data_IF_350322361715
#
_entry.id   IF_350322361715
#
_cell.length_a   1.000
_cell.length_b   1.000
_cell.length_c   1.000
_cell.angle_alpha   90.00
_cell.angle_beta   90.00
_cell.angle_gamma   90.00
#
_symmetry.space_group_name_H-M   'P 1'
#
loop_
_entity.id
_entity.type
_entity.pdbx_description
1 polymer ?
#
# COMPACT_ATOMS: atom_id res chain seq x y z
N UNK A 1 -46.58 -61.10 -41.21
CA UNK A 1 -46.21 -62.61 -40.79
C UNK A 1 -45.18 -62.76 -40.20
N UNK A 2 -44.58 -63.11 -38.79
CA UNK A 2 -43.38 -63.31 -38.06
C UNK A 2 -42.16 -62.28 -38.03
N UNK A 3 -41.61 -62.25 -36.87
CA UNK A 3 -41.57 -62.67 -35.32
C UNK A 3 -41.17 -61.60 -34.66
N UNK A 4 -41.59 -60.87 -33.70
CA UNK A 4 -41.18 -61.17 -32.09
C UNK A 4 -39.73 -61.07 -31.84
N UNK A 5 -39.52 -60.68 -30.65
CA UNK A 5 -38.07 -60.92 -29.82
C UNK A 5 -36.77 -60.15 -30.03
N UNK A 6 -36.41 -59.45 -28.55
CA UNK A 6 -35.89 -59.36 -27.83
C UNK A 6 -36.07 -57.77 -27.08
N UNK A 7 -36.76 -57.78 -25.79
CA UNK A 7 -36.65 -56.67 -25.02
C UNK A 7 -35.54 -57.41 -23.61
N UNK A 8 -34.89 -56.22 -23.07
CA UNK A 8 -35.11 -56.27 -21.80
C UNK A 8 -33.35 -56.68 -21.46
N UNK A 9 -32.80 -56.10 -20.91
CA UNK A 9 -31.18 -55.99 -19.92
C UNK A 9 -30.40 -54.92 -19.59
N UNK A 10 -31.16 -53.49 -19.60
CA UNK A 10 -30.41 -52.33 -19.66
C UNK A 10 -30.87 -51.33 -18.54
N UNK A 11 -31.27 -51.49 -17.59
CA UNK A 11 -32.16 -50.42 -16.41
C UNK A 11 -31.89 -50.96 -14.72
N UNK A 12 -30.69 -51.46 -14.64
CA UNK A 12 -30.45 -51.87 -13.22
C UNK A 12 -29.39 -52.03 -12.32
N UNK A 13 -28.46 -51.36 -12.78
CA UNK A 13 -26.73 -51.13 -12.01
C UNK A 13 -26.57 -49.91 -11.11
N UNK A 14 -27.14 -48.91 -11.04
CA UNK A 14 -26.89 -46.99 -10.75
C UNK A 14 -27.52 -46.90 -9.40
N UNK A 15 -27.71 -47.61 -8.38
CA UNK A 15 -27.96 -47.62 -7.29
C UNK A 15 -27.42 -47.99 -6.64
N UNK A 16 -26.47 -47.61 -5.82
CA UNK A 16 -25.72 -47.81 -3.99
C UNK A 16 -24.11 -47.06 -4.56
N UNK A 17 -24.07 -45.90 -3.87
CA UNK A 17 -22.77 -45.83 -3.47
C UNK A 17 -23.25 -44.32 -2.11
N UNK A 18 -23.23 -44.83 -0.56
CA UNK A 18 -23.61 -43.41 0.16
C UNK A 18 -22.15 -42.92 0.37
N UNK A 19 -21.92 -42.14 -0.37
CA UNK A 19 -20.72 -41.00 -0.06
C UNK A 19 -20.62 -39.50 -0.71
N UNK A 20 -21.83 -38.88 -0.26
CA UNK A 20 -21.83 -37.16 -0.48
C UNK A 20 -22.23 -36.61 0.61
N UNK A 21 -23.03 -37.11 1.85
CA UNK A 21 -23.61 -35.84 2.54
C UNK A 21 -22.94 -36.03 3.53
N UNK A 22 -21.72 -35.68 3.48
CA UNK A 22 -20.70 -35.29 4.52
C UNK A 22 -19.57 -33.73 4.32
N UNK A 23 -19.96 -33.59 2.59
CA UNK A 23 -19.03 -32.41 2.51
C UNK A 23 -19.95 -30.98 2.03
N UNK A 24 -21.53 -31.05 2.74
CA UNK A 24 -21.98 -30.17 2.65
C UNK A 24 -22.22 -29.51 3.93
N UNK A 25 -21.69 -29.34 4.81
CA UNK A 25 -21.59 -28.83 6.30
C UNK A 25 -19.92 -27.65 5.66
N UNK A 26 -20.79 -26.63 4.69
CA UNK A 26 -19.71 -25.90 4.88
C UNK A 26 -20.40 -25.09 5.69
N UNK A 27 -19.79 -24.57 7.07
CA UNK A 27 -19.85 -23.57 8.18
C UNK A 27 -19.71 -22.53 7.07
N UNK A 28 -20.95 -21.45 6.57
CA UNK A 28 -20.68 -20.47 5.62
C UNK A 28 -20.47 -19.34 6.74
N UNK A 29 -19.01 -18.60 6.56
CA UNK A 29 -19.25 -18.01 7.40
C UNK A 29 -19.39 -16.37 6.08
N UNK A 30 -20.35 -15.77 6.57
CA UNK A 30 -21.06 -14.95 5.70
C UNK A 30 -20.58 -13.75 6.03
N UNK A 31 -19.15 -13.20 5.68
CA UNK A 31 -18.79 -12.15 6.28
C UNK A 31 -18.94 -11.14 4.97
N UNK A 32 -20.12 -10.26 5.42
CA UNK A 32 -21.20 -9.13 4.90
C UNK A 32 -20.15 -7.80 5.42
N UNK A 33 -19.80 -7.16 3.92
CA UNK A 33 -18.70 -6.11 4.28
C UNK A 33 -19.35 -4.90 4.95
N UNK A 34 -18.99 -4.62 5.93
CA UNK A 34 -19.80 -3.67 6.93
C UNK A 34 -19.70 -2.60 6.17
N UNK A 35 -20.47 -2.09 5.34
CA UNK A 35 -21.07 -0.88 4.75
C UNK A 35 -20.90 0.56 6.19
N UNK A 36 -20.12 1.42 5.20
CA UNK A 36 -20.22 3.02 6.25
C UNK A 36 -20.67 3.92 5.99
N UNK A 37 -22.01 3.30 5.16
CA UNK A 37 -23.18 4.18 4.70
C UNK A 37 -23.93 4.93 5.68
N UNK A 38 -24.11 6.29 5.70
CA UNK A 38 -25.23 6.59 7.19
C UNK A 38 -26.08 5.78 7.50
N UNK A 39 -26.18 5.06 8.99
CA UNK A 39 -27.55 4.69 9.31
C UNK A 39 -28.96 5.39 8.86
N UNK A 40 -30.02 4.57 9.37
CA UNK A 40 -30.83 5.13 9.39
C UNK A 40 -30.94 6.12 10.66
N UNK A 41 -31.51 7.64 10.43
CA UNK A 41 -31.80 8.65 11.66
C UNK A 41 -32.87 9.09 11.49
N UNK A 42 -33.23 8.96 12.92
CA UNK A 42 -34.50 8.71 13.59
C UNK A 42 -34.82 10.28 13.98
N UNK A 43 -35.14 11.23 13.17
CA UNK A 43 -35.70 12.71 14.07
C UNK A 43 -34.40 13.72 13.67
N UNK A 44 -33.57 13.38 15.37
CA UNK A 44 -32.34 13.97 15.00
C UNK A 44 -31.47 13.28 14.37
N UNK A 45 -30.59 13.65 13.72
CA UNK A 45 -29.48 13.10 13.23
C UNK A 45 -28.43 12.49 14.01
N UNK A 46 -28.74 12.66 15.32
CA UNK A 46 -27.68 12.15 16.08
C UNK A 46 -28.23 10.74 16.59
N UNK A 47 -29.20 10.48 16.42
CA UNK A 47 -30.06 9.05 16.45
C UNK A 47 -30.20 8.16 15.81
N UNK A 48 -29.37 7.23 15.59
CA UNK A 48 -29.38 5.58 14.98
C UNK A 48 -30.54 4.90 14.99
N UNK A 49 -31.10 4.26 14.33
CA UNK A 49 -32.03 3.36 14.58
C UNK A 49 -30.98 1.54 13.96
N UNK A 50 -31.72 0.72 14.54
CA UNK A 50 -31.25 -0.56 14.02
C UNK A 50 -32.54 -1.16 14.52
N UNK A 51 -32.90 -1.68 13.16
CA UNK A 51 -34.52 -2.91 12.76
C UNK A 51 -33.23 -4.44 12.74
N UNK A 52 -32.15 -4.89 12.99
CA UNK A 52 -31.56 -6.10 12.75
C UNK A 52 -29.69 -5.73 13.22
N UNK A 53 -29.46 -6.86 13.92
CA UNK A 53 -28.11 -7.07 14.23
C UNK A 53 -27.24 -6.59 13.31
N UNK A 54 -27.34 -6.49 12.00
CA UNK A 54 -26.32 -6.48 11.47
C UNK A 54 -26.42 -4.36 11.11
N UNK A 55 -27.92 -4.33 11.25
CA UNK A 55 -27.72 -2.46 11.18
C UNK A 55 -27.32 -1.84 12.72
N UNK A 56 -27.45 -2.48 13.89
CA UNK A 56 -26.79 -2.40 15.24
C UNK A 56 -25.12 -2.35 15.06
N UNK A 57 -24.36 -3.54 14.54
CA UNK A 57 -22.95 -3.95 13.98
C UNK A 57 -22.76 -2.51 13.08
N UNK A 58 -23.09 -1.79 12.23
CA UNK A 58 -23.36 -0.97 10.91
C UNK A 58 -23.06 0.60 11.81
N UNK A 59 -24.26 0.73 12.70
CA UNK A 59 -24.56 1.69 13.20
C UNK A 59 -23.22 2.26 14.52
N UNK A 60 -22.63 1.05 15.01
CA UNK A 60 -21.59 1.41 15.72
C UNK A 60 -20.40 1.41 15.05
N UNK A 61 -19.89 0.63 13.93
CA UNK A 61 -19.09 0.88 12.96
C UNK A 61 -19.07 2.32 12.59
N UNK A 62 -20.55 2.97 11.98
CA UNK A 62 -20.81 4.58 12.00
C UNK A 62 -20.25 5.09 13.11
N UNK A 63 -20.84 5.40 14.16
CA UNK A 63 -19.88 5.95 15.09
C UNK A 63 -18.51 6.13 15.69
N UNK A 64 -17.79 4.69 15.30
CA UNK A 64 -16.45 5.08 15.14
C UNK A 64 -15.76 5.35 14.29
N UNK A 65 -15.91 5.59 12.83
CA UNK A 65 -15.70 6.63 11.83
C UNK A 65 -15.98 7.55 11.50
N UNK A 66 -16.79 8.00 12.55
CA UNK A 66 -17.24 9.71 13.02
C UNK A 66 -16.36 10.29 14.20
N UNK A 67 -15.64 8.96 14.87
CA UNK A 67 -15.25 9.62 16.05
C UNK A 67 -15.51 9.98 17.32
N UNK A 68 -17.04 9.13 17.27
CA UNK A 68 -17.98 10.24 18.38
C UNK A 68 -17.45 9.20 19.78
N UNK A 69 -17.27 9.82 20.95
CA UNK A 69 -17.44 8.82 22.40
C UNK A 69 -18.57 8.68 22.94
N UNK A 70 -19.57 9.19 22.27
CA UNK A 70 -20.67 9.06 22.40
C UNK A 70 -21.75 8.86 22.18
N UNK A 71 -22.69 7.95 21.84
CA UNK A 71 -24.22 7.27 20.81
C UNK A 71 -25.02 7.08 21.49
N UNK A 72 -26.19 7.14 20.78
CA UNK A 72 -27.50 6.65 21.55
C UNK A 72 -28.38 5.72 20.17
N UNK A 73 -28.25 4.64 20.13
CA UNK A 73 -29.10 3.81 18.99
C UNK A 73 -30.59 3.30 19.83
N UNK A 74 -31.84 3.51 18.89
CA UNK A 74 -32.72 2.71 19.02
C UNK A 74 -33.08 1.38 18.31
N UNK A 75 -33.27 0.47 19.32
CA UNK A 75 -33.72 -1.02 18.42
C UNK A 75 -34.62 -1.45 18.43
N UNK A 76 -34.62 -1.93 17.59
CA UNK A 76 -36.19 -2.42 17.52
C UNK A 76 -36.61 -3.61 17.07
N UNK A 77 -35.82 -4.46 17.38
CA UNK A 77 -34.98 -6.06 17.24
C UNK A 77 -36.26 -6.87 17.90
N UNK A 78 -36.46 -7.60 17.56
CA UNK A 78 -37.24 -8.69 18.50
C UNK A 78 -36.36 -10.25 18.76
N UNK A 79 -35.60 -9.65 20.15
CA UNK A 79 -34.80 -10.61 20.12
C UNK A 79 -35.16 -11.06 22.01
N UNK A 80 -34.50 -12.12 22.67
CA UNK A 80 -34.79 -12.65 23.76
C UNK A 80 -33.90 -11.87 24.67
N UNK A 81 -32.82 -11.73 24.73
CA UNK A 81 -31.88 -10.54 25.25
C UNK A 81 -31.51 -9.55 24.49
N UNK A 82 -31.28 -7.91 24.69
CA UNK A 82 -30.66 -7.01 23.66
C UNK A 82 -29.82 -6.81 24.61
N UNK A 83 -29.31 -7.34 25.52
CA UNK A 83 -28.14 -6.96 26.02
C UNK A 83 -27.10 -8.03 25.66
N UNK A 84 -27.15 -9.08 25.47
CA UNK A 84 -26.39 -10.54 24.94
C UNK A 84 -26.21 -9.90 23.08
N UNK A 85 -26.99 -9.57 22.20
CA UNK A 85 -27.18 -9.35 21.09
C UNK A 85 -26.28 -7.69 20.78
N UNK A 86 -26.19 -6.62 21.80
CA UNK A 86 -25.03 -5.92 21.95
C UNK A 86 -23.44 -6.27 22.59
N UNK A 87 -23.58 -7.16 23.17
CA UNK A 87 -22.49 -7.93 23.59
C UNK A 87 -21.30 -8.16 22.40
N UNK A 88 -22.14 -9.32 21.68
CA UNK A 88 -21.32 -10.03 20.31
C UNK A 88 -21.48 -8.71 19.47
N UNK A 89 -22.03 -7.73 19.12
CA UNK A 89 -22.29 -6.82 18.32
C UNK A 89 -20.76 -5.57 18.67
N UNK A 90 -20.65 -5.54 19.62
CA UNK A 90 -19.23 -4.79 20.45
C UNK A 90 -18.09 -5.70 20.04
N UNK A 91 -18.12 -6.69 20.30
CA UNK A 91 -17.11 -8.11 19.95
C UNK A 91 -16.91 -7.79 18.33
N UNK A 92 -18.05 -8.05 17.75
CA UNK A 92 -17.83 -8.11 16.25
C UNK A 92 -17.05 -6.61 15.49
N UNK A 93 -17.26 -5.96 16.15
CA UNK A 93 -16.59 -4.34 15.98
C UNK A 93 -15.19 -4.19 16.43
N UNK A 94 -15.46 -5.21 17.07
CA UNK A 94 -13.47 -5.12 17.56
C UNK A 94 -12.46 -5.88 16.65
N UNK A 95 -13.80 -6.84 16.00
CA UNK A 95 -12.90 -7.43 15.31
C UNK A 95 -12.78 -7.36 13.73
N UNK A 96 -13.92 -6.05 13.51
CA UNK A 96 -13.89 -5.61 11.78
C UNK A 96 -12.78 -4.27 11.94
N UNK A 97 -11.34 -4.29 11.10
CA UNK A 97 -10.13 -3.34 10.95
C UNK A 97 -10.77 -1.90 11.72
N UNK A 98 -11.58 -1.47 11.18
CA UNK A 98 -11.88 0.09 12.00
C UNK A 98 -12.00 -0.13 13.32
N UNK A 99 -12.60 -1.16 13.98
CA UNK A 99 -12.37 -1.15 15.64
C UNK A 99 -11.54 -1.76 16.59
N UNK A 100 -10.60 -2.30 15.51
CA UNK A 100 -9.44 -3.10 15.75
C UNK A 100 -8.10 -2.19 15.73
N UNK A 101 -8.36 -0.85 15.28
CA UNK A 101 -7.19 -0.14 15.08
C UNK A 101 -7.67 0.82 15.61
N UNK A 102 -8.85 1.77 15.88
CA UNK A 102 -9.26 2.61 16.58
C UNK A 102 -9.90 2.26 17.96
N UNK A 103 -10.35 1.20 18.74
CA UNK A 103 -11.01 0.95 19.40
C UNK A 103 -10.15 0.18 20.59
N UNK A 104 -10.81 1.12 22.00
CA UNK A 104 -9.77 0.28 23.00
C UNK A 104 -10.30 -0.51 23.61
N UNK A 105 -12.01 0.26 23.82
CA UNK A 105 -13.11 -0.71 24.48
C UNK A 105 -14.38 0.25 24.51
N UNK A 106 -15.42 -0.79 24.35
CA UNK A 106 -16.93 -0.36 24.17
C UNK A 106 -18.06 -0.21 25.72
N UNK A 107 -18.22 0.72 26.07
CA UNK A 107 -19.43 0.18 27.23
C UNK A 107 -20.51 0.75 26.74
N UNK A 108 -21.56 -0.25 27.10
CA UNK A 108 -23.15 0.27 26.75
C UNK A 108 -24.05 -0.19 27.81
N UNK A 109 -25.15 0.99 27.77
CA UNK A 109 -26.08 0.37 28.79
C UNK A 109 -27.75 0.52 27.89
N UNK A 110 -28.16 -0.43 28.21
CA UNK A 110 -29.68 -0.77 27.71
C UNK A 110 -31.10 -0.31 28.78
N UNK A 111 -31.67 0.03 27.51
CA UNK A 111 -32.68 0.52 29.01
C UNK A 111 -34.31 0.51 28.26
N UNK A 112 -35.37 0.13 28.83
CA UNK A 112 -36.40 -0.06 27.66
C UNK A 112 -37.16 0.75 27.57
N UNK A 113 -37.98 1.21 26.49
CA UNK A 113 -38.35 2.19 26.36
C UNK A 113 -40.21 1.72 25.27
N UNK A 114 -41.62 1.89 25.65
CA UNK A 114 -42.17 1.73 25.22
C UNK A 114 -42.19 0.89 23.71
N UNK A 115 -41.63 1.01 23.12
CA UNK A 115 -41.62 0.37 21.82
C UNK A 115 -40.55 0.44 20.99
N UNK A 116 -39.61 0.43 21.91
CA UNK A 116 -37.87 0.48 21.53
C UNK A 116 -37.39 -0.41 22.30
N UNK A 117 -35.77 -0.73 22.21
CA UNK A 117 -34.71 -0.52 23.67
C UNK A 117 -33.62 0.90 22.95
N UNK A 118 -33.14 1.18 23.98
CA UNK A 118 -32.41 2.28 23.53
C UNK A 118 -31.25 1.67 24.61
N UNK A 119 -30.52 1.76 23.21
CA UNK A 119 -28.79 1.56 23.45
C UNK A 119 -27.71 2.77 23.47
N UNK A 120 -27.58 3.28 24.87
CA UNK A 120 -26.49 4.42 25.17
C UNK A 120 -25.12 3.81 25.24
N UNK A 121 -24.26 4.45 23.81
CA UNK A 121 -23.32 3.82 23.75
C UNK A 121 -21.88 5.00 24.03
N UNK A 122 -20.89 4.08 24.71
CA UNK A 122 -19.22 5.14 25.19
C UNK A 122 -18.25 4.12 24.80
N UNK A 123 -17.77 5.06 23.92
CA UNK A 123 -16.62 3.79 22.74
C UNK A 123 -15.49 5.33 23.43
N UNK A 124 -14.11 4.49 23.78
CA UNK A 124 -12.58 4.73 23.98
C UNK A 124 -11.74 4.21 23.38
N UNK A 125 -11.35 5.43 22.64
CA UNK A 125 -10.58 5.27 21.47
C UNK A 125 -8.90 5.48 21.63
N UNK A 126 -8.05 4.46 20.90
CA UNK A 126 -6.87 4.25 21.02
C UNK A 126 -5.90 5.45 19.71
N UNK A 127 -6.88 6.29 18.54
CA UNK A 127 -6.52 6.66 18.03
C UNK A 127 -7.22 8.00 17.83
N UNK A 128 -6.86 9.19 17.91
CA UNK A 128 -7.70 10.51 17.32
C UNK A 128 -8.47 10.47 16.49
N UNK A 129 -9.45 11.52 16.16
CA UNK A 129 -10.50 11.41 15.46
C UNK A 129 -9.86 12.04 14.19
N UNK A 130 -9.07 12.70 13.96
CA UNK A 130 -7.88 13.44 13.18
C UNK A 130 -7.95 11.93 11.94
N UNK A 131 -7.19 11.00 12.45
CA UNK A 131 -6.50 10.06 12.78
C UNK A 131 -7.40 9.07 12.00
N UNK A 132 -8.55 8.47 12.62
CA UNK A 132 -9.24 8.18 11.98
C UNK A 132 -9.74 8.60 10.26
N UNK A 133 -10.18 10.03 10.54
CA UNK A 133 -10.65 10.64 9.32
C UNK A 133 -9.68 10.31 8.21
N UNK A 134 -7.99 10.48 8.46
CA UNK A 134 -7.32 10.57 8.13
C UNK A 134 -6.91 8.75 7.33
N UNK A 135 -7.55 8.07 7.18
CA UNK A 135 -7.81 6.80 6.44
C UNK A 135 -8.22 6.59 5.36
N UNK A 136 -6.98 6.53 4.18
CA UNK A 136 -6.99 6.22 2.90
C UNK A 136 -7.35 5.02 2.40
N UNK A 137 -8.81 5.12 1.74
CA UNK A 137 -9.01 3.71 1.08
C UNK A 137 -8.82 3.29 0.05
N UNK A 138 -8.05 2.17 -0.03
CA UNK A 138 -7.08 1.78 -1.26
C UNK A 138 -8.10 0.40 -1.91
N UNK A 139 -7.44 0.05 -3.41
CA UNK A 139 -8.00 -1.06 -4.24
C UNK A 139 -6.93 -1.15 -4.85
N UNK A 140 -6.19 -2.14 -4.28
CA UNK A 140 -5.16 -2.95 -5.16
C UNK A 140 -3.88 -2.38 -4.80
N UNK A 141 -2.64 -3.13 -5.47
CA UNK A 141 -1.16 -2.16 -5.21
C UNK A 141 -0.97 -1.25 -5.94
N UNK A 142 -1.46 -0.74 -6.82
CA UNK A 142 -1.20 0.77 -7.54
C UNK A 142 -1.32 1.74 -6.62
N UNK A 143 -2.81 1.33 -5.92
CA UNK A 143 -3.13 2.84 -5.08
C UNK A 143 -2.70 2.87 -4.11
N UNK A 144 -1.95 1.73 -3.35
CA UNK A 144 -0.99 1.60 -1.64
C UNK A 144 0.20 2.05 -2.77
N UNK A 145 1.03 2.09 -3.51
CA UNK A 145 1.94 2.41 -4.37
C UNK A 145 2.14 3.94 -4.15
N UNK A 146 0.95 4.58 -4.87
CA UNK A 146 0.33 5.95 -4.76
C UNK A 146 0.24 6.77 -3.65
N UNK A 147 -0.50 6.30 -2.39
CA UNK A 147 -0.57 7.05 -1.22
C UNK A 147 0.75 6.83 -0.35
N UNK A 148 1.79 5.41 -0.64
CA UNK A 148 3.10 5.69 0.03
C UNK A 148 3.82 7.05 -0.80
N UNK A 149 4.08 6.83 -2.55
CA UNK A 149 4.78 7.69 -2.80
C UNK A 149 4.23 9.54 -2.39
N UNK A 150 2.87 9.73 -2.06
CA UNK A 150 2.53 11.05 -1.56
C UNK A 150 2.96 11.06 -0.19
N UNK A 151 2.91 10.14 0.90
CA UNK A 151 2.85 10.19 1.95
C UNK A 151 4.52 10.44 1.88
N UNK A 152 5.57 9.50 1.59
CA UNK A 152 7.04 10.01 1.18
C UNK A 152 7.23 11.52 0.70
N UNK A 153 6.45 11.90 -0.54
CA UNK A 153 6.60 12.86 -0.74
C UNK A 153 6.38 14.61 0.38
N UNK A 154 5.44 14.27 0.97
CA UNK A 154 5.33 15.67 1.93
C UNK A 154 5.81 15.38 3.38
N UNK A 155 6.60 14.17 3.35
CA UNK A 155 7.57 13.72 4.55
C UNK A 155 6.18 13.14 5.53
N UNK A 156 5.46 12.80 5.49
CA UNK A 156 4.28 12.52 6.57
C UNK A 156 4.89 11.52 7.60
N UNK A 157 4.48 11.91 8.93
CA UNK A 157 5.41 10.27 9.26
C UNK A 157 4.14 9.87 9.77
N UNK A 158 3.18 9.42 9.23
CA UNK A 158 2.06 8.15 9.02
C UNK A 158 1.34 8.06 8.28
N UNK A 159 0.72 6.93 7.66
CA UNK A 159 -0.23 6.62 7.06
C UNK A 159 -0.75 5.97 6.81
N UNK A 160 -2.33 5.53 7.07
CA UNK A 160 -2.80 4.64 7.49
C UNK A 160 -4.21 3.90 6.23
N UNK A 161 -3.76 3.06 5.95
CA UNK A 161 -4.62 2.56 4.43
C UNK A 161 -5.62 1.32 5.20
N UNK A 162 -6.74 1.69 4.86
CA UNK A 162 -7.83 0.73 4.78
C UNK A 162 -7.68 -0.26 3.21
N UNK A 163 -7.42 -1.77 3.17
CA UNK A 163 -7.24 -2.23 1.97
C UNK A 163 -8.57 -3.19 2.15
N UNK A 164 -9.55 -3.45 0.70
CA UNK A 164 -10.49 -4.43 1.17
C UNK A 164 -9.96 -5.21 0.56
N UNK A 165 -8.89 -6.00 0.27
CA UNK A 165 -8.33 -7.46 0.05
C UNK A 165 -6.85 -7.09 -0.07
N UNK A 166 -6.42 -7.48 1.37
CA UNK A 166 -4.88 -7.44 1.58
C UNK A 166 -4.28 -9.24 1.89
N UNK A 167 -3.45 -9.44 1.22
CA UNK A 167 -2.90 -11.36 1.69
C UNK A 167 -1.35 -10.78 1.78
N UNK A 168 -0.80 -9.50 1.67
CA UNK A 168 0.65 -9.45 2.27
C UNK A 168 0.69 -9.35 3.82
N UNK A 169 1.68 -9.66 4.49
CA UNK A 169 2.24 -9.18 5.25
C UNK A 169 3.38 -7.72 5.49
N UNK A 170 3.84 -7.83 6.59
CA UNK A 170 4.65 -6.56 7.31
C UNK A 170 5.86 -6.26 6.17
N UNK A 171 6.91 -7.49 5.77
CA UNK A 171 7.27 -7.09 4.90
C UNK A 171 7.37 -6.87 3.67
N UNK A 172 5.91 -7.45 3.18
CA UNK A 172 5.56 -7.06 1.56
C UNK A 172 5.18 -5.50 1.86
N UNK A 173 4.92 -4.76 3.07
CA UNK A 173 4.40 -3.50 2.63
C UNK A 173 5.93 -2.55 2.70
N UNK A 174 6.68 -3.06 3.63
CA UNK A 174 8.23 -2.25 3.72
C UNK A 174 8.50 -2.72 2.16
N UNK A 175 8.44 -3.52 1.46
CA UNK A 175 9.42 -3.25 0.49
C UNK A 175 8.56 -2.71 -0.77
N UNK A 176 7.17 -1.97 -0.20
CA UNK A 176 6.51 -1.09 -1.16
C UNK A 176 6.93 0.19 -0.98
N UNK A 177 6.97 0.74 0.58
CA UNK A 177 7.61 1.84 0.89
C UNK A 177 8.97 1.91 0.12
N UNK A 178 9.86 1.26 0.23
CA UNK A 178 11.06 0.74 -0.88
C UNK A 178 10.83 0.92 -1.70
N UNK A 179 10.05 0.93 -2.75
CA UNK A 179 9.74 0.84 -4.10
C UNK A 179 9.28 2.87 -4.58
N UNK A 180 8.52 2.95 -3.55
CA UNK A 180 7.89 4.02 -3.52
C UNK A 180 8.89 5.21 -3.34
N UNK A 181 9.77 5.26 -2.48
CA UNK A 181 11.25 6.16 -1.99
C UNK A 181 11.89 5.92 -3.52
N UNK A 182 11.87 5.18 -4.07
CA UNK A 182 13.06 5.45 -5.23
C UNK A 182 12.26 5.43 -6.08
N UNK A 183 11.36 5.96 -6.81
CA UNK A 183 10.09 6.16 -7.20
C UNK A 183 9.94 7.91 -7.06
N UNK A 184 10.70 8.35 -5.77
CA UNK A 184 10.12 9.92 -5.64
C UNK A 184 11.67 10.32 -5.76
N UNK A 185 12.66 10.44 -6.46
CA UNK A 185 13.86 10.32 -6.48
C UNK A 185 14.32 12.48 -5.84
N UNK A 186 13.17 12.97 -5.62
CA UNK A 186 13.44 14.66 -5.87
C UNK A 186 13.38 14.45 -4.18
N UNK A 187 12.24 13.42 -3.19
CA UNK A 187 11.81 13.48 -1.68
C UNK A 187 12.63 12.47 -1.29
N UNK A 188 13.42 11.53 -1.85
CA UNK A 188 14.40 10.70 -1.55
C UNK A 188 15.78 10.86 -0.72
N UNK A 189 15.43 12.02 0.16
CA UNK A 189 16.65 12.63 0.77
C UNK A 189 17.25 11.61 2.03
N UNK A 190 16.40 10.29 2.23
CA UNK A 190 17.22 9.27 3.06
C UNK A 190 16.31 8.49 3.69
N UNK A 191 16.19 6.91 2.76
CA UNK A 191 15.09 6.09 3.34
C UNK A 191 14.70 6.46 4.92
N UNK A 192 13.40 6.23 5.40
CA UNK A 192 12.89 6.69 6.80
C UNK A 192 12.55 5.01 6.99
N UNK A 193 12.58 5.20 8.23
CA UNK A 193 12.72 3.67 9.22
C UNK A 193 10.91 3.83 8.96
N UNK A 194 10.77 2.30 8.54
CA UNK A 194 9.13 2.30 8.28
C UNK A 194 9.07 1.33 9.38
N UNK A 195 7.67 1.06 10.23
CA UNK A 195 6.89 0.64 11.25
C UNK A 195 5.63 0.16 10.54
N UNK A 196 5.42 -1.36 10.52
CA UNK A 196 4.33 -1.51 10.07
C UNK A 196 3.25 -2.24 10.86
N UNK A 197 1.84 -1.92 11.45
CA UNK A 197 0.86 -2.85 11.97
C UNK A 197 -0.37 -2.58 10.71
N UNK A 198 -0.62 -4.35 11.01
CA UNK A 198 -1.89 -4.72 10.36
C UNK A 198 -2.88 -4.78 11.39
N UNK A 199 -4.20 -4.60 11.00
CA UNK A 199 -5.55 -4.57 12.18
C UNK A 199 -6.57 -5.28 11.08
N UNK A 200 -7.46 -5.97 11.56
CA UNK A 200 -6.94 -7.02 12.68
C UNK A 200 -5.94 -8.36 12.33
N UNK A 201 -5.47 -8.90 13.34
CA UNK A 201 -4.28 -10.04 12.51
C UNK A 201 -4.89 -10.89 11.74
N UNK A 202 -6.05 -11.13 10.95
CA UNK A 202 -6.53 -12.02 10.26
C UNK A 202 -8.03 -11.59 9.49
N UNK A 203 -8.35 -12.42 8.47
CA UNK A 203 -9.49 -11.89 7.78
C UNK A 203 -8.70 -11.40 6.14
N UNK A 204 -9.66 -10.50 5.43
CA UNK A 204 -8.93 -10.57 4.18
C UNK A 204 -9.10 -8.61 3.81
N UNK A 205 -10.15 -8.05 4.44
CA UNK A 205 -9.99 -6.57 4.63
C UNK A 205 -8.70 -6.61 5.61
N UNK A 206 -8.17 -5.10 5.65
CA UNK A 206 -7.19 -4.52 6.83
C UNK A 206 -6.91 -3.17 7.01
N UNK A 207 -6.82 -2.48 8.39
CA UNK A 207 -6.35 -1.04 7.95
C UNK A 207 -4.77 -1.51 8.00
N UNK A 208 -3.67 -1.07 7.57
CA UNK A 208 -2.25 -1.37 7.87
C UNK A 208 -2.20 0.36 8.02
N UNK A 209 -1.26 0.44 9.58
CA UNK A 209 -1.28 1.53 9.83
C UNK A 209 1.04 1.76 9.53
N UNK A 210 1.46 2.73 8.73
CA UNK A 210 2.59 2.96 8.52
C UNK A 210 3.08 3.84 9.26
N UNK A 211 3.78 3.81 10.24
CA UNK A 211 4.61 5.06 10.88
C UNK A 211 5.87 5.05 10.43
N UNK A 212 6.70 6.62 9.60
CA UNK A 212 7.46 6.87 9.54
C UNK A 212 8.30 8.00 9.91
N UNK A 213 9.86 7.55 10.45
CA UNK A 213 10.12 7.72 11.50
C UNK A 213 11.73 8.24 9.82
N UNK A 214 11.63 10.01 9.57
CA UNK A 214 12.95 10.08 8.72
C UNK A 214 14.01 10.56 9.56
N UNK A 215 15.37 10.79 8.66
CA UNK A 215 16.31 10.83 8.99
C UNK A 215 16.71 12.75 9.72
N UNK A 216 15.96 13.32 9.42
CA UNK A 216 15.91 14.49 9.73
C UNK A 216 14.35 15.32 10.08
N UNK A 217 14.73 16.20 10.75
CA UNK A 217 13.51 16.83 10.96
C UNK A 217 12.81 17.96 9.15
N UNK A 218 11.53 17.60 9.24
CA UNK A 218 10.17 17.78 7.94
C UNK A 218 10.90 19.14 7.61
N UNK A 219 11.22 20.56 8.15
CA UNK A 219 11.50 21.63 7.32
C UNK A 219 12.95 21.65 7.02
N UNK A 220 13.51 20.93 7.01
CA UNK A 220 15.15 20.70 6.66
C UNK A 220 14.98 20.02 5.34
N UNK A 221 14.20 18.73 5.65
CA UNK A 221 14.05 17.66 4.16
C UNK A 221 12.88 18.78 2.93
N UNK A 222 11.82 19.42 3.57
CA UNK A 222 11.39 20.51 2.40
C UNK A 222 12.47 21.38 1.99
N UNK A 223 13.05 22.19 2.61
CA UNK A 223 14.58 22.44 2.41
C UNK A 223 15.61 21.91 1.50
N UNK A 224 15.84 20.54 1.81
CA UNK A 224 16.62 20.39 0.86
C UNK A 224 15.97 19.51 -0.74
N UNK A 225 14.57 19.16 -0.26
CA UNK A 225 14.23 19.29 -1.55
C UNK A 225 13.90 20.38 -2.61
N UNK A 226 13.69 21.36 -1.75
CA UNK A 226 13.61 22.54 -3.07
C UNK A 226 14.68 23.13 -3.69
N UNK A 227 15.94 23.04 -2.73
CA UNK A 227 17.26 23.27 -3.56
C UNK A 227 17.65 22.00 -4.40
N UNK A 228 17.45 20.88 -4.52
CA UNK A 228 17.32 19.81 -4.86
C UNK A 228 17.06 19.79 -6.51
N UNK A 229 15.53 20.10 -6.51
CA UNK A 229 14.65 20.70 -7.57
C UNK A 229 15.26 21.61 -8.08
N UNK A 230 15.15 22.89 -7.82
CA UNK A 230 16.30 23.80 -8.66
C UNK A 230 17.84 23.59 -9.11
N UNK A 231 18.32 22.89 -8.44
CA UNK A 231 19.57 22.33 -9.20
C UNK A 231 19.57 20.97 -10.20
N UNK A 232 18.47 20.05 -10.05
CA UNK A 232 18.11 19.72 -11.23
C UNK A 232 17.82 20.46 -12.32
N UNK A 233 16.76 21.21 -12.19
CA UNK A 233 16.06 22.11 -13.17
C UNK A 233 17.33 22.89 -14.06
N UNK A 234 18.31 23.30 -13.18
CA UNK A 234 19.66 23.18 -13.93
C UNK A 234 20.19 22.69 -14.48
N UNK A 235 20.43 21.80 -14.20
CA UNK A 235 21.02 21.01 -15.43
C UNK A 235 20.19 20.45 -16.22
N UNK A 236 19.43 19.71 -16.04
CA UNK A 236 18.52 19.02 -17.46
C UNK A 236 18.12 20.61 -18.47
N UNK A 237 17.96 22.10 -18.10
CA UNK A 237 17.97 22.82 -18.74
C UNK A 237 18.58 22.58 -19.95
N UNK A 238 20.02 22.82 -20.15
CA UNK A 238 20.86 22.38 -21.23
C UNK A 238 20.71 21.39 -22.31
N UNK A 239 20.16 19.81 -21.66
CA UNK A 239 19.67 18.95 -22.06
C UNK A 239 18.42 18.76 -22.79
N UNK A 240 17.34 19.69 -22.46
CA UNK A 240 16.31 19.73 -22.67
C UNK A 240 15.82 19.49 -24.18
N UNK A 241 16.77 19.77 -25.70
CA UNK A 241 16.70 19.29 -26.78
C UNK A 241 17.05 18.40 -27.16
N UNK A 242 18.03 17.14 -26.88
CA UNK A 242 18.55 16.20 -26.77
C UNK A 242 17.18 15.33 -26.60
N UNK A 243 17.15 13.74 -27.02
CA UNK A 243 16.78 12.51 -27.40
C UNK A 243 17.19 11.31 -26.86
N UNK A 244 16.14 10.15 -26.88
CA UNK A 244 16.48 9.01 -26.35
C UNK A 244 17.66 8.74 -25.99
N UNK A 245 18.44 7.77 -26.19
CA UNK A 245 20.10 7.37 -25.65
C UNK A 245 20.95 8.68 -25.51
N UNK A 246 21.11 9.59 -26.41
CA UNK A 246 22.28 10.73 -26.48
C UNK A 246 21.34 11.76 -25.00
N UNK A 247 20.07 11.68 -24.27
CA UNK A 247 19.61 12.38 -23.23
C UNK A 247 20.40 11.76 -22.64
N UNK A 248 19.72 10.16 -22.22
CA UNK A 248 20.52 9.43 -21.05
C UNK A 248 22.26 9.66 -20.95
N UNK A 249 22.69 9.05 -22.02
CA UNK A 249 24.46 9.75 -22.07
C UNK A 249 24.64 11.21 -21.46
N UNK A 250 23.78 12.31 -21.90
CA UNK A 250 23.72 13.72 -21.29
C UNK A 250 23.87 13.75 -19.46
N UNK A 251 22.46 13.11 -19.35
CA UNK A 251 22.00 13.32 -17.66
C UNK A 251 23.36 12.37 -16.71
N UNK A 252 23.66 11.40 -17.54
CA UNK A 252 24.37 10.65 -16.47
C UNK A 252 25.90 11.36 -16.69
N UNK A 253 26.58 12.09 -18.31
CA UNK A 253 27.51 12.88 -17.29
C UNK A 253 27.61 14.31 -17.03
N UNK A 254 25.87 15.09 -16.47
CA UNK A 254 25.56 15.69 -16.20
C UNK A 254 25.76 15.48 -14.34
N UNK A 255 25.49 14.29 -14.01
CA UNK A 255 25.92 13.97 -12.41
C UNK A 255 27.09 13.96 -12.20
N UNK A 256 27.61 12.81 -13.19
CA UNK A 256 29.73 12.72 -12.68
C UNK A 256 29.85 14.12 -12.85
N UNK A 257 29.55 15.20 -13.43
CA UNK A 257 30.50 16.76 -13.66
C UNK A 257 29.84 17.10 -12.18
N UNK A 258 29.01 17.06 -11.63
CA UNK A 258 28.29 17.49 -10.11
C UNK A 258 29.38 17.23 -9.56
N UNK A 259 29.60 15.94 -9.01
CA UNK A 259 30.57 15.51 -7.99
C UNK A 259 31.05 14.16 -8.55
N UNK A 260 30.38 13.09 -9.32
CA UNK A 260 30.56 11.98 -9.06
C UNK A 260 30.80 10.70 -8.36
N UNK A 261 31.35 9.74 -8.52
CA UNK A 261 31.38 8.47 -7.81
C UNK A 261 32.35 8.58 -6.44
N UNK A 262 31.56 8.97 -5.21
CA UNK A 262 32.13 8.97 -4.28
C UNK A 262 31.64 7.18 -3.08
N UNK A 263 32.81 6.23 -2.82
CA UNK A 263 32.61 4.84 -2.05
C UNK A 263 31.86 5.54 -0.44
N UNK A 264 32.41 6.67 -0.03
CA UNK A 264 32.17 7.08 1.15
C UNK A 264 31.05 8.39 0.96
N UNK A 265 30.48 8.98 0.25
CA UNK A 265 29.86 9.48 -0.01
C UNK A 265 28.59 9.49 0.32
N UNK A 266 26.93 10.15 0.54
CA UNK A 266 25.97 9.98 0.80
C UNK A 266 25.17 9.42 0.00
N UNK A 267 23.78 8.61 0.56
CA UNK A 267 23.25 7.76 -0.78
C UNK A 267 21.67 8.28 -1.22
N UNK A 268 22.15 9.57 -1.25
CA UNK A 268 20.70 11.21 -2.07
C UNK A 268 21.59 11.41 -3.22
N UNK A 269 20.14 11.72 -4.17
CA UNK A 269 20.15 12.87 -5.14
C UNK A 269 20.81 14.34 -4.65
N UNK A 270 20.26 14.42 -3.43
CA UNK A 270 21.02 15.62 -3.05
C UNK A 270 22.87 15.57 -2.54
N UNK A 271 23.25 14.58 -2.22
CA UNK A 271 24.67 14.38 -2.00
C UNK A 271 25.29 14.20 -3.06
N UNK A 272 24.69 13.74 -4.20
CA UNK A 272 25.34 13.60 -5.40
C UNK A 272 25.56 14.84 -6.35
N UNK A 273 24.70 15.59 -6.39
CA UNK A 273 24.67 16.99 -7.14
C UNK A 273 25.02 18.41 -6.48
N UNK A 274 24.74 18.27 -4.99
CA UNK A 274 24.88 19.92 -3.88
C UNK A 274 26.40 18.90 -3.38
N UNK A 275 26.55 18.25 -2.65
CA UNK A 275 27.32 17.93 -1.98
C UNK A 275 28.75 17.64 -2.24
N UNK A 276 29.15 17.31 -3.73
CA UNK A 276 30.38 16.54 -4.14
C UNK A 276 30.26 15.47 -4.45
N UNK A 277 29.33 14.60 -3.87
CA UNK A 277 29.48 13.22 -5.16
C UNK A 277 28.86 12.73 -3.75
N UNK A 278 28.33 11.04 -4.74
CA UNK A 278 27.46 10.25 -3.78
C UNK A 278 28.24 8.68 -3.98
N UNK A 279 27.32 7.99 -3.25
CA UNK A 279 27.89 6.84 -3.28
C UNK A 279 26.77 5.84 -4.59
N UNK A 280 27.01 4.27 -4.81
CA UNK A 280 26.04 4.47 -6.02
C UNK A 280 23.79 4.68 -5.60
N UNK A 281 23.86 4.58 -4.80
CA UNK A 281 22.32 4.86 -4.24
C UNK A 281 22.14 6.19 -4.47
N UNK A 282 23.38 7.05 -4.54
CA UNK A 282 22.78 8.37 -3.93
C UNK A 282 22.94 8.86 -5.95
N UNK A 283 23.79 8.47 -6.82
CA UNK A 283 24.45 8.29 -8.19
C UNK A 283 22.98 7.82 -9.04
N UNK A 284 22.38 6.72 -8.37
CA UNK A 284 21.22 6.50 -9.68
C UNK A 284 20.00 6.92 -9.11
N UNK A 285 19.58 8.02 -7.63
CA UNK A 285 18.44 8.67 -7.89
C UNK A 285 18.84 10.01 -8.16
N UNK A 286 19.86 10.12 -8.67
CA UNK A 286 20.17 11.79 -9.53
C UNK A 286 20.09 11.41 -10.47
N UNK A 287 20.59 10.31 -11.03
CA UNK A 287 20.33 9.90 -12.46
C UNK A 287 18.80 9.89 -13.21
N UNK A 288 18.05 9.22 -12.11
CA UNK A 288 16.68 9.09 -11.89
C UNK A 288 15.73 10.28 -11.78
N UNK A 289 16.31 11.21 -11.19
CA UNK A 289 15.81 12.42 -10.96
C UNK A 289 15.95 13.58 -12.42
N UNK A 290 17.49 13.66 -13.09
CA UNK A 290 17.43 13.58 -14.25
C UNK A 290 16.69 13.45 -15.76
N UNK A 291 16.48 12.44 -15.55
CA UNK A 291 15.66 11.57 -16.51
C UNK A 291 14.20 11.78 -16.34
N UNK A 292 13.79 12.32 -15.17
CA UNK A 292 12.31 12.50 -14.87
C UNK A 292 12.39 14.29 -15.18
N UNK A 293 12.83 14.86 -14.91
CA UNK A 293 12.83 16.35 -15.73
C UNK A 293 13.05 16.47 -17.08
N UNK A 294 13.58 15.21 -18.09
CA UNK A 294 13.84 15.47 -19.25
C UNK A 294 12.78 14.30 -19.96
N UNK A 295 11.40 13.61 -19.22
CA UNK A 295 10.84 13.09 -19.64
C UNK A 295 10.97 11.39 -20.31
N UNK A 296 12.10 11.11 -19.42
CA UNK A 296 12.79 9.76 -19.83
C UNK A 296 12.06 8.86 -18.42
N UNK A 297 12.33 7.45 -19.31
CA UNK A 297 11.80 6.24 -18.37
C UNK A 297 13.30 5.93 -17.99
N UNK A 298 13.30 5.70 -16.84
CA UNK A 298 14.75 5.98 -15.98
C UNK A 298 13.78 4.98 -14.59
N UNK A 299 14.58 4.07 -13.95
CA UNK A 299 14.49 3.36 -12.98
C UNK A 299 15.23 3.16 -12.04
N UNK A 300 15.78 3.43 -10.95
CA UNK A 300 16.85 2.78 -10.19
C UNK A 300 16.49 1.44 -9.45
N UNK A 301 17.51 0.96 -9.58
CA UNK A 301 17.07 -1.10 -9.13
C UNK A 301 18.37 -0.77 -7.46
N UNK A 302 17.78 -1.68 -7.07
CA UNK A 302 18.60 -2.37 -5.79
C UNK A 302 18.98 -3.40 -6.34
N UNK A 303 20.17 -3.66 -5.99
CA UNK A 303 20.63 -5.65 -6.27
C UNK A 303 21.82 -5.34 -5.87
N UNK A 304 22.86 -6.43 -6.21
CA UNK A 304 24.21 -6.78 -5.89
C UNK A 304 25.25 -6.81 -7.06
N UNK A 305 26.37 -6.36 -6.90
CA UNK A 305 27.73 -6.07 -7.99
C UNK A 305 28.94 -7.21 -6.95
N UNK A 306 29.10 -8.09 -8.25
CA UNK A 306 29.96 -9.29 -6.83
C UNK A 306 29.42 -9.71 -5.55
N UNK A 307 27.94 -9.34 -5.16
CA UNK A 307 27.63 -10.16 -3.84
C UNK A 307 27.51 -8.99 -3.32
N UNK A 308 27.97 -7.71 -3.00
CA UNK A 308 28.20 -6.29 -2.19
C UNK A 308 26.68 -5.79 -3.06
N UNK A 309 26.13 -5.20 -1.96
CA UNK A 309 24.70 -4.04 -2.55
C UNK A 309 25.29 -3.13 -3.10
N UNK A 310 24.87 -2.75 -4.00
CA UNK A 310 25.00 -1.92 -5.34
C UNK A 310 23.27 -1.78 -5.82
N UNK A 311 23.50 -0.07 -6.43
CA UNK A 311 22.37 0.45 -7.18
C UNK A 311 22.61 1.22 -8.77
N UNK A 312 21.92 1.02 -9.29
CA UNK A 312 22.32 1.21 -10.31
C UNK A 312 20.77 1.80 -11.16
N UNK A 313 20.64 2.44 -12.73
CA UNK A 313 18.99 2.56 -13.50
C UNK A 313 18.89 1.48 -14.47
N UNK A 314 17.79 1.39 -14.69
CA UNK A 314 17.06 0.77 -15.96
C UNK A 314 16.72 1.69 -16.35
N UNK A 315 17.07 1.83 -17.68
CA UNK A 315 16.62 2.94 -18.82
C UNK A 315 15.96 1.86 -20.45
N UNK A 316 14.84 3.10 -20.68
CA UNK A 316 14.28 2.46 -22.06
C UNK A 316 14.75 3.29 -23.17
N UNK A 317 16.11 2.51 -23.53
CA UNK A 317 16.79 2.54 -24.81
C UNK A 317 16.53 2.64 -26.02
N UNK A 318 16.64 3.55 -27.28
CA UNK A 318 16.05 2.93 -28.67
C UNK A 318 16.53 1.55 -29.58
N UNK A 319 17.65 0.62 -28.35
CA UNK A 319 17.65 -0.86 -28.49
C UNK A 319 16.84 -1.36 -27.26
N UNK A 320 15.58 -0.85 -26.75
CA UNK A 320 15.15 -1.93 -25.68
C UNK A 320 15.60 -1.55 -24.35
N UNK A 321 15.18 -2.36 -23.39
CA UNK A 321 15.71 -1.82 -21.90
C UNK A 321 17.22 -2.32 -21.77
N UNK A 322 17.99 -1.23 -20.94
CA UNK A 322 19.16 -1.37 -20.84
C UNK A 322 19.81 -0.76 -19.17
N UNK A 323 20.70 -1.32 -18.91
CA UNK A 323 21.64 -1.35 -17.52
C UNK A 323 22.83 0.06 -18.07
N UNK A 324 22.32 1.32 -16.95
CA UNK A 324 23.51 2.06 -16.77
C UNK A 324 23.57 2.07 -15.38
N UNK A 325 24.76 2.03 -15.20
CA UNK A 325 25.85 1.96 -13.29
C UNK A 325 26.72 3.68 -13.91
N UNK A 326 26.48 4.09 -13.00
CA UNK A 326 27.08 5.46 -13.39
C UNK A 326 28.56 5.91 -12.63
N UNK A 327 28.54 4.55 -11.58
CA UNK A 327 29.96 4.15 -10.81
C UNK A 327 31.11 3.81 -12.00
N UNK A 328 31.16 3.23 -12.84
CA UNK A 328 31.71 2.68 -14.26
C UNK A 328 31.40 3.28 -15.28
N UNK A 329 30.47 4.29 -15.48
CA UNK A 329 29.82 5.23 -16.75
C UNK A 329 31.61 5.67 -17.08
N UNK A 330 31.58 5.69 -18.83
CA UNK A 330 32.72 5.93 -19.40
C UNK A 330 34.19 5.74 -19.22
N UNK A 331 34.32 4.76 -18.09
CA UNK A 331 35.56 4.61 -17.50
C UNK A 331 35.46 2.86 -18.86
N UNK A 332 34.25 2.39 -18.91
CA UNK A 332 34.09 0.95 -19.84
C UNK A 332 33.57 1.02 -21.65
N UNK A 333 34.25 2.20 -21.65
CA UNK A 333 33.93 2.18 -23.68
C UNK A 333 32.67 1.97 -23.61
N UNK A 334 31.41 1.61 -23.26
CA UNK A 334 30.32 0.79 -23.68
C UNK A 334 29.32 1.87 -21.91
N UNK A 335 28.57 2.02 -22.09
CA UNK A 335 27.62 2.73 -21.17
C UNK A 335 26.02 2.04 -21.17
N UNK A 336 25.65 1.24 -21.88
CA UNK A 336 24.10 0.65 -21.72
C UNK A 336 24.34 -0.41 -22.12
N UNK A 337 23.71 -1.64 -21.51
CA UNK A 337 24.09 -2.74 -20.89
C UNK A 337 23.16 -3.53 -21.36
N UNK A 338 22.84 -4.83 -21.89
CA UNK A 338 21.86 -5.98 -22.00
C UNK A 338 21.61 -6.88 -20.62
N UNK A 339 20.32 -7.19 -20.25
CA UNK A 339 20.58 -8.37 -19.11
C UNK A 339 21.66 -9.21 -18.90
N UNK A 340 21.90 -9.91 -20.55
CA UNK A 340 22.76 -10.85 -20.55
C UNK A 340 24.26 -10.32 -20.43
N UNK A 341 24.78 -9.16 -20.87
CA UNK A 341 26.05 -8.42 -20.67
C UNK A 341 26.19 -8.28 -19.29
N UNK A 342 25.37 -7.21 -18.48
CA UNK A 342 25.07 -6.98 -17.08
C UNK A 342 25.50 -8.04 -16.04
N UNK A 343 24.76 -9.15 -16.26
CA UNK A 343 25.53 -10.27 -15.79
C UNK A 343 26.32 -10.92 -15.26
N UNK A 344 27.11 -10.97 -17.04
CA UNK A 344 28.24 -11.35 -16.95
C UNK A 344 29.22 -10.56 -16.54
N UNK A 345 28.76 -9.16 -15.80
CA UNK A 345 29.64 -8.29 -15.22
C UNK A 345 29.63 -8.55 -13.89
N UNK A 346 29.01 -9.55 -13.02
CA UNK A 346 28.71 -10.12 -11.97
C UNK A 346 27.63 -9.02 -11.37
N UNK A 347 26.67 -8.45 -12.10
CA UNK A 347 25.38 -7.56 -11.31
C UNK A 347 24.37 -8.84 -10.86
N UNK A 348 23.60 -8.79 -9.89
CA UNK A 348 22.67 -9.42 -10.01
C UNK A 348 21.23 -9.09 -9.67
N UNK A 349 20.17 -8.77 -9.62
CA UNK A 349 19.17 -8.36 -9.53
C UNK A 349 17.92 -9.09 -9.14
N UNK A 350 16.56 -8.49 -8.90
CA UNK A 350 15.11 -9.75 -8.71
C UNK A 350 14.67 -8.92 -10.12
N UNK A 351 14.52 -10.02 -11.39
CA UNK A 351 14.03 -9.53 -13.22
C UNK A 351 12.55 -9.59 -12.84
N UNK A 352 11.91 -9.82 -11.52
CA UNK A 352 10.47 -9.52 -11.83
C UNK A 352 9.60 -8.54 -11.74
N UNK A 353 10.33 -7.40 -11.66
CA UNK A 353 9.86 -5.94 -11.83
C UNK A 353 9.16 -5.98 -13.40
N UNK A 354 7.76 -5.55 -13.63
CA UNK A 354 6.95 -5.41 -14.10
C UNK A 354 7.48 -3.92 -15.31
N UNK A 355 8.14 -4.04 -16.43
CA UNK A 355 7.70 -3.13 -17.45
C UNK A 355 6.81 -1.97 -16.98
N UNK A 356 7.05 -0.96 -16.39
CA UNK A 356 6.23 0.20 -15.62
C UNK A 356 5.28 0.34 -17.25
N UNK A 357 4.12 0.37 -16.82
CA UNK A 357 2.93 0.35 -17.32
C UNK A 357 2.27 1.81 -16.91
N UNK A 358 2.53 2.85 -17.54
CA UNK A 358 1.89 3.61 -17.48
C UNK A 358 0.42 4.04 -17.26
#
# INVERSE_FOLDING_TARGET
MKRQLLAGMTALTLLLTPGCSLMLSRDYVDVSAHNTTAPTAEGDPSILRAESYQELVNALIYLISQGVETGAIRLYMDTESMEKELEEACLEVQEDPLGAYAVEYIKYSVSPVVTYHQADVQITYRRSKEQIASIASVTGITAIRSELKSALTEFAPEQVLRISYFDGDEDYIQELVREAYYDAPTAALGMPQAEVHIYPDSGRQRIVEILLTYPMETSELEKRQDLLEQEAARLSQPLSSLQGDAAFLAAGKAVLNAGGYRASGGSTAYDALLEGGADSEGLALAMALLCEDLGLSCQVISGTLNGHSHFWNVVESSSGRRHVDLTTFATAGQSLWTDEEFSSLGYSWDSTFPAGGS
#
